data_IF_069907943425
#
_entry.id   IF_069907943425
#
_cell.length_a   1.000
_cell.length_b   1.000
_cell.length_c   1.000
_cell.angle_alpha   90.00
_cell.angle_beta   90.00
_cell.angle_gamma   90.00
#
_symmetry.space_group_name_H-M   'P 1'
#
loop_
_entity.id
_entity.type
_entity.pdbx_description
1 polymer ?
#
# COMPACT_ATOMS: atom_id res chain seq x y z
N UNK A 1 26.54 22.90 -35.48
CA UNK A 1 24.60 22.90 -35.69
C UNK A 1 24.47 21.11 -36.36
N UNK A 2 25.18 20.18 -36.06
CA UNK A 2 24.97 19.22 -36.16
C UNK A 2 24.99 17.96 -35.19
N UNK A 3 24.74 18.16 -34.06
CA UNK A 3 24.86 17.58 -32.52
C UNK A 3 23.18 17.21 -31.86
N UNK A 4 22.25 17.68 -31.98
CA UNK A 4 21.03 17.48 -31.45
C UNK A 4 19.71 16.65 -32.01
N UNK A 5 20.54 15.59 -33.34
CA UNK A 5 19.36 14.77 -33.09
C UNK A 5 18.94 13.59 -33.02
N UNK A 6 19.67 13.11 -32.28
CA UNK A 6 20.21 11.68 -31.55
C UNK A 6 19.21 11.37 -30.71
N UNK A 7 18.97 11.99 -30.05
CA UNK A 7 18.05 11.90 -28.61
C UNK A 7 16.75 11.42 -28.83
N UNK A 8 16.12 10.91 -29.94
CA UNK A 8 14.83 11.37 -29.93
C UNK A 8 14.02 9.46 -30.60
N UNK A 9 14.96 8.61 -30.23
CA UNK A 9 14.65 7.46 -30.55
C UNK A 9 15.25 6.03 -30.27
N UNK A 10 15.45 5.70 -29.37
CA UNK A 10 15.16 4.54 -28.11
C UNK A 10 14.48 4.47 -27.31
N UNK A 11 13.03 3.87 -27.42
CA UNK A 11 12.03 3.65 -26.60
C UNK A 11 12.41 2.96 -25.36
N UNK A 12 13.29 3.62 -24.09
CA UNK A 12 13.50 2.96 -23.06
C UNK A 12 12.25 1.71 -23.01
N UNK A 13 12.65 0.68 -22.72
CA UNK A 13 11.59 0.06 -22.23
C UNK A 13 11.42 -0.49 -20.51
N UNK A 14 12.26 0.55 -20.12
CA UNK A 14 12.63 0.59 -18.80
C UNK A 14 12.34 1.77 -18.06
N UNK A 15 11.52 2.38 -16.98
CA UNK A 15 11.66 3.51 -16.26
C UNK A 15 13.15 3.78 -16.13
N UNK A 16 13.48 5.08 -16.40
CA UNK A 16 14.89 5.08 -16.24
C UNK A 16 14.97 6.08 -14.80
N UNK A 17 14.21 6.63 -14.23
CA UNK A 17 14.34 7.39 -13.27
C UNK A 17 13.71 6.40 -11.45
N UNK A 18 13.78 5.38 -11.38
CA UNK A 18 12.85 4.18 -10.55
C UNK A 18 13.13 4.78 -9.08
N UNK A 19 14.36 5.57 -8.68
CA UNK A 19 14.60 6.12 -7.39
C UNK A 19 15.07 7.10 -7.37
N UNK A 20 15.49 7.56 -8.56
CA UNK A 20 15.65 8.91 -8.68
C UNK A 20 14.69 10.46 -8.81
N UNK A 21 15.05 11.75 -8.30
CA UNK A 21 14.59 12.87 -8.77
C UNK A 21 13.71 12.48 -10.10
N UNK A 22 12.79 13.47 -10.15
CA UNK A 22 11.61 13.44 -11.46
C UNK A 22 11.86 15.02 -11.96
N UNK A 23 13.14 15.23 -12.70
CA UNK A 23 12.80 17.28 -13.24
C UNK A 23 11.37 17.56 -13.89
N UNK A 24 11.61 18.64 -13.26
CA UNK A 24 9.83 19.10 -13.86
C UNK A 24 9.63 18.46 -15.08
N UNK A 25 10.46 19.19 -16.25
CA UNK A 25 10.39 18.75 -17.39
C UNK A 25 9.93 17.75 -17.85
N UNK A 26 9.60 16.48 -17.18
CA UNK A 26 9.19 15.12 -17.21
C UNK A 26 7.64 14.74 -16.17
N UNK A 27 7.71 15.66 -15.93
CA UNK A 27 6.17 15.88 -14.94
C UNK A 27 5.08 15.79 -15.61
N UNK A 28 3.93 15.00 -15.88
CA UNK A 28 3.13 15.36 -16.62
C UNK A 28 1.99 14.42 -16.15
N UNK A 29 1.59 14.71 -15.23
CA UNK A 29 0.62 13.80 -14.18
C UNK A 29 -0.65 14.47 -14.20
N UNK A 30 -2.19 14.57 -13.75
CA UNK A 30 -3.06 15.49 -13.31
C UNK A 30 -3.76 14.73 -12.31
N UNK A 31 -4.28 16.21 -11.33
CA UNK A 31 -4.99 15.52 -10.35
C UNK A 31 -6.12 14.15 -10.78
N UNK A 32 -6.80 14.63 -11.40
CA UNK A 32 -8.06 13.57 -12.43
C UNK A 32 -6.82 11.84 -12.44
N UNK A 33 -6.40 11.99 -13.00
CA UNK A 33 -5.35 10.61 -12.52
C UNK A 33 -5.25 10.19 -11.67
N UNK A 34 -4.84 10.76 -10.61
CA UNK A 34 -4.85 10.41 -9.19
C UNK A 34 -5.76 9.99 -8.45
N UNK A 35 -7.01 10.57 -8.92
CA UNK A 35 -8.26 10.39 -8.01
C UNK A 35 -8.20 9.16 -8.60
N UNK A 36 -8.52 8.85 -10.24
CA UNK A 36 -8.71 7.53 -11.00
C UNK A 36 -8.05 5.88 -10.86
N UNK A 37 -6.89 6.33 -10.53
CA UNK A 37 -5.52 5.26 -9.78
C UNK A 37 -5.98 5.26 -8.77
N UNK A 38 -6.22 5.89 -7.80
CA UNK A 38 -6.56 5.59 -6.05
C UNK A 38 -8.09 5.12 -6.14
N UNK A 39 -8.61 5.74 -6.55
CA UNK A 39 -10.20 4.82 -6.83
C UNK A 39 -10.12 3.30 -7.41
N UNK A 40 -9.31 3.26 -8.64
CA UNK A 40 -9.05 1.85 -9.59
C UNK A 40 -8.37 0.96 -8.49
N UNK A 41 -7.04 1.10 -7.79
CA UNK A 41 -6.18 0.65 -7.25
C UNK A 41 -7.41 -0.14 -6.12
N UNK A 42 -7.88 0.36 -5.50
CA UNK A 42 -9.11 -0.29 -4.53
C UNK A 42 -10.36 -1.01 -4.75
N UNK A 43 -10.52 -1.10 -5.75
CA UNK A 43 -11.64 -1.86 -6.45
C UNK A 43 -11.03 -3.15 -6.56
N UNK A 44 -10.64 -3.95 -5.81
CA UNK A 44 -9.91 -5.50 -5.75
C UNK A 44 -10.97 -6.48 -4.82
N UNK A 45 -10.43 -7.63 -4.64
CA UNK A 45 -10.84 -8.35 -4.17
C UNK A 45 -10.60 -8.51 -2.81
N UNK A 46 -9.01 -8.29 -2.33
CA UNK A 46 -8.44 -8.27 -1.41
C UNK A 46 -8.87 -7.31 -0.49
N UNK A 47 -9.67 -5.92 -0.77
CA UNK A 47 -10.24 -4.61 -0.31
C UNK A 47 -11.65 -5.62 0.17
N UNK A 48 -12.61 -6.09 -1.29
CA UNK A 48 -13.63 -7.05 -0.53
C UNK A 48 -13.51 -7.85 0.75
N UNK A 49 -12.53 -8.30 0.96
CA UNK A 49 -12.15 -9.43 1.51
C UNK A 49 -11.80 -8.69 3.28
N UNK A 50 -10.97 -7.88 3.00
CA UNK A 50 -10.63 -6.63 4.25
C UNK A 50 -12.08 -5.99 4.74
N UNK A 51 -13.39 -5.84 4.03
CA UNK A 51 -14.54 -5.36 4.88
C UNK A 51 -15.24 -6.89 4.90
N UNK A 52 -15.34 -7.86 4.16
CA UNK A 52 -15.97 -8.88 4.72
C UNK A 52 -14.76 -9.27 6.25
N UNK A 53 -14.21 -9.24 6.43
CA UNK A 53 -13.22 -9.80 8.07
C UNK A 53 -14.44 -8.50 8.98
N UNK A 54 -14.44 -7.40 8.94
CA UNK A 54 -15.48 -6.60 9.86
C UNK A 54 -16.68 -7.68 10.51
N UNK A 55 -17.16 -8.27 9.73
CA UNK A 55 -18.71 -9.44 9.58
C UNK A 55 -18.01 -10.51 10.37
N UNK A 56 -16.39 -11.24 9.63
CA UNK A 56 -16.49 -12.63 9.80
C UNK A 56 -15.77 -12.59 11.29
N UNK A 57 -15.26 -11.30 11.72
CA UNK A 57 -14.71 -11.57 13.05
C UNK A 57 -15.77 -10.07 14.25
N UNK A 58 -17.01 -10.55 14.12
CA UNK A 58 -17.92 -10.98 14.98
C UNK A 58 -18.43 -9.53 15.17
N UNK A 59 -18.92 -8.32 13.78
CA UNK A 59 -19.27 -6.96 13.91
C UNK A 59 -20.66 -7.24 13.08
N UNK A 60 -21.75 -6.95 13.39
CA UNK A 60 -22.86 -6.17 12.73
C UNK A 60 -22.97 -5.80 11.19
N UNK A 61 -23.77 -5.63 10.25
CA UNK A 61 -23.58 -5.13 9.21
C UNK A 61 -23.31 -3.63 9.17
N UNK A 62 -24.78 -2.79 10.00
CA UNK A 62 -24.12 -1.48 10.04
C UNK A 62 -23.10 -0.46 10.65
N UNK A 63 -22.92 -1.30 11.96
CA UNK A 63 -21.48 -1.01 12.77
C UNK A 63 -20.46 -1.09 12.28
N UNK A 64 -20.65 -1.85 11.29
CA UNK A 64 -19.21 -2.56 10.44
C UNK A 64 -18.90 -1.47 9.17
N UNK A 65 -20.02 -1.05 8.04
CA UNK A 65 -19.77 -0.28 7.65
C UNK A 65 -19.40 1.54 8.10
N UNK A 66 -19.72 1.82 9.20
CA UNK A 66 -19.69 2.92 9.77
C UNK A 66 -18.26 2.73 10.44
N UNK A 67 -17.80 2.28 11.51
CA UNK A 67 -15.93 1.28 11.67
C UNK A 67 -15.39 1.83 10.48
N UNK A 68 -15.65 1.06 9.50
CA UNK A 68 -14.53 0.79 7.76
C UNK A 68 -14.40 2.60 7.34
N UNK A 69 -15.73 3.07 7.25
CA UNK A 69 -15.55 4.13 7.11
C UNK A 69 -14.76 5.33 7.90
N UNK A 70 -14.60 5.29 8.98
CA UNK A 70 -13.85 5.96 10.23
C UNK A 70 -12.41 5.82 9.69
N UNK A 71 -12.50 4.63 9.84
CA UNK A 71 -10.92 3.95 9.51
C UNK A 71 -9.99 4.40 7.75
N UNK A 72 -11.50 4.60 7.30
CA UNK A 72 -10.90 5.24 5.79
C UNK A 72 -10.40 6.28 5.66
N UNK A 73 -11.25 7.21 6.39
CA UNK A 73 -11.33 8.29 6.65
C UNK A 73 -9.91 8.52 7.38
N UNK A 74 -9.75 8.30 8.43
CA UNK A 74 -8.72 8.38 9.09
C UNK A 74 -7.02 7.87 8.16
N UNK A 75 -7.22 6.69 7.95
CA UNK A 75 -6.01 6.30 7.38
C UNK A 75 -5.88 6.45 6.19
N UNK A 76 -7.00 7.04 5.18
CA UNK A 76 -6.75 7.67 3.72
C UNK A 76 -6.14 9.22 4.04
N UNK A 77 -6.41 9.85 5.19
CA UNK A 77 -5.79 11.08 5.75
C UNK A 77 -4.81 11.46 5.69
N UNK A 78 -3.95 10.30 6.65
CA UNK A 78 -2.56 9.42 6.86
C UNK A 78 -1.93 9.28 5.27
N UNK A 79 -2.87 8.61 4.67
CA UNK A 79 -2.13 8.10 3.23
C UNK A 79 -2.05 9.69 2.32
N UNK A 80 -2.85 10.72 2.49
CA UNK A 80 -2.86 11.72 1.37
C UNK A 80 -2.34 12.55 1.42
N UNK A 81 -1.87 12.73 3.30
CA UNK A 81 -0.70 13.64 3.52
C UNK A 81 0.92 13.42 2.66
N UNK A 82 0.93 11.53 3.17
CA UNK A 82 2.32 11.48 2.55
C UNK A 82 2.15 11.58 0.99
N UNK A 83 1.11 11.18 0.02
CA UNK A 83 0.49 11.68 -1.48
C UNK A 83 0.96 13.29 -1.51
N UNK A 84 0.60 13.94 -1.04
CA UNK A 84 0.77 15.76 -1.09
C UNK A 84 1.75 16.04 -0.64
N UNK A 85 3.36 15.55 -0.46
CA UNK A 85 5.07 15.78 -0.71
C UNK A 85 5.27 15.08 -1.91
N UNK A 86 4.79 14.69 -2.81
CA UNK A 86 5.35 14.06 -4.44
C UNK A 86 5.73 15.15 -5.15
N UNK A 87 4.53 15.94 -5.51
CA UNK A 87 4.86 17.18 -6.37
C UNK A 87 5.62 18.08 -6.11
N UNK A 88 5.85 18.09 -4.75
CA UNK A 88 7.06 19.30 -4.42
C UNK A 88 8.24 18.83 -3.62
N UNK A 89 8.34 17.40 -3.91
CA UNK A 89 9.83 16.94 -3.84
C UNK A 89 9.95 15.75 -5.34
N UNK A 90 8.96 15.53 -5.80
CA UNK A 90 9.65 14.90 -6.84
C UNK A 90 10.46 13.50 -6.45
N UNK A 91 10.55 12.82 -5.76
CA UNK A 91 11.09 12.08 -5.10
C UNK A 91 10.29 10.72 -4.43
N UNK A 92 10.82 9.64 -4.96
CA UNK A 92 9.78 8.37 -4.10
C UNK A 92 9.86 8.30 -2.98
N UNK A 93 8.79 7.91 -2.06
CA UNK A 93 8.32 8.26 -0.68
C UNK A 93 9.13 7.74 0.53
N UNK A 94 10.19 6.41 -0.26
CA UNK A 94 11.02 5.58 0.31
C UNK A 94 12.59 6.03 0.80
N UNK A 95 12.73 7.25 -0.66
CA UNK A 95 13.98 7.66 -0.64
C UNK A 95 14.00 9.05 0.54
N UNK A 96 12.85 9.60 0.47
CA UNK A 96 12.67 10.74 1.42
C UNK A 96 12.28 10.41 2.57
N UNK A 97 12.97 9.14 3.01
CA UNK A 97 12.43 8.41 4.34
C UNK A 97 13.97 9.07 4.82
N UNK A 98 15.03 8.54 4.18
CA UNK A 98 16.65 9.12 4.34
C UNK A 98 16.60 10.74 4.89
N UNK A 99 15.59 11.59 4.97
CA UNK A 99 15.96 12.88 5.72
C UNK A 99 15.37 12.53 6.88
N UNK A 100 14.87 11.31 7.58
CA UNK A 100 14.31 11.40 8.97
C UNK A 100 15.66 10.43 9.53
N UNK A 101 15.57 9.14 9.01
CA UNK A 101 16.01 8.20 9.46
C UNK A 101 17.87 8.13 9.23
N UNK A 102 17.97 9.21 8.38
CA UNK A 102 19.72 8.86 7.90
C UNK A 102 19.78 7.89 6.90
N UNK A 103 21.09 7.83 5.78
CA UNK A 103 21.18 7.07 4.67
C UNK A 103 20.96 5.19 5.12
N UNK A 104 21.76 4.83 5.99
CA UNK A 104 21.16 3.57 6.24
C UNK A 104 20.23 3.10 7.14
N UNK A 105 19.94 4.27 8.22
CA UNK A 105 18.44 4.11 9.15
C UNK A 105 17.57 3.78 8.40
N UNK A 106 17.03 4.51 6.94
CA UNK A 106 16.08 4.28 6.51
C UNK A 106 15.84 2.72 5.59
N UNK A 107 17.17 2.03 6.05
CA UNK A 107 16.60 1.02 5.88
C UNK A 107 15.43 -0.29 6.25
N UNK A 108 15.67 -0.42 7.98
CA UNK A 108 14.12 -0.12 8.64
C UNK A 108 13.20 -0.16 8.47
N UNK A 109 12.45 0.94 7.93
CA UNK A 109 11.44 0.89 7.12
C UNK A 109 11.05 0.92 5.76
N UNK A 110 12.29 0.72 5.15
CA UNK A 110 12.50 0.11 3.79
C UNK A 110 12.51 -1.86 3.59
N UNK A 111 12.81 -2.39 4.86
CA UNK A 111 12.72 -3.69 5.02
C UNK A 111 11.10 -4.11 5.03
N UNK A 112 10.86 -3.13 6.15
CA UNK A 112 9.02 -3.46 6.17
C UNK A 112 8.22 -2.93 5.02
N UNK A 113 8.83 -2.48 4.16
CA UNK A 113 7.76 -2.01 2.80
C UNK A 113 8.45 -3.46 1.91
N UNK A 114 9.51 -3.96 2.15
CA UNK A 114 9.41 -5.16 1.17
C UNK A 114 8.52 -6.06 2.22
N UNK A 115 8.81 -6.17 3.23
CA UNK A 115 7.58 -7.42 3.84
C UNK A 115 6.24 -7.34 3.48
N UNK A 116 5.85 -5.74 3.30
CA UNK A 116 4.28 -5.19 2.63
C UNK A 116 4.09 -5.85 1.50
N UNK A 117 5.04 -5.86 0.99
CA UNK A 117 4.92 -6.08 -0.74
C UNK A 117 5.00 -7.72 -1.08
N UNK A 118 5.63 -8.37 -0.18
CA UNK A 118 5.56 -10.09 0.02
C UNK A 118 3.97 -10.34 0.52
N UNK A 119 3.91 -9.57 1.54
CA UNK A 119 2.65 -9.80 2.06
C UNK A 119 1.20 -10.01 1.07
N UNK A 120 1.18 -8.75 0.61
CA UNK A 120 -0.15 -8.40 -0.52
C UNK A 120 0.14 -9.34 -1.93
N UNK A 121 1.77 -9.95 -1.84
CA UNK A 121 1.80 -10.47 -2.91
C UNK A 121 0.90 -12.11 -2.37
N UNK A 122 1.74 -11.96 -1.32
CA UNK A 122 1.24 -13.94 -0.95
C UNK A 122 -0.33 -13.69 -0.75
N UNK A 123 -1.07 -12.86 -0.24
CA UNK A 123 -2.78 -12.51 -0.15
C UNK A 123 -3.38 -12.91 -1.30
N UNK A 124 -3.00 -11.50 -2.17
CA UNK A 124 -3.16 -11.39 -3.52
C UNK A 124 -2.91 -12.79 -4.35
N UNK A 125 -2.01 -13.61 -4.23
CA UNK A 125 -1.98 -15.37 -4.58
C UNK A 125 -2.90 -16.26 -4.54
N UNK A 126 -3.23 -16.01 -3.31
CA UNK A 126 -4.77 -17.04 -2.28
C UNK A 126 -5.73 -16.55 -3.28
N UNK A 127 -5.97 -15.43 -3.57
CA UNK A 127 -7.09 -14.67 -3.72
C UNK A 127 -7.52 -15.33 -5.87
N UNK A 128 -6.68 -14.92 -6.31
CA UNK A 128 -6.31 -15.27 -7.75
C UNK A 128 -5.86 -16.60 -7.78
N UNK A 129 -5.45 -17.55 -7.04
CA UNK A 129 -5.21 -18.35 -7.16
C UNK A 129 -6.85 -19.16 -7.24
N UNK A 130 -7.32 -19.08 -6.19
CA UNK A 130 -8.69 -19.53 -5.77
C UNK A 130 -9.75 -19.20 -7.50
N UNK A 131 -9.84 -17.73 -7.88
CA UNK A 131 -10.28 -17.91 -9.39
C UNK A 131 -9.50 -18.65 -10.35
N UNK A 132 -8.33 -18.40 -10.45
CA UNK A 132 -7.58 -19.35 -11.51
C UNK A 132 -8.18 -21.17 -11.38
N UNK A 133 -7.99 -20.95 -10.05
CA UNK A 133 -8.97 -22.63 -9.77
C UNK A 133 -9.99 -22.85 -10.32
N UNK A 134 -11.05 -21.94 -9.63
CA UNK A 134 -12.11 -22.08 -10.17
C UNK A 134 -12.99 -21.87 -12.22
N UNK A 135 -11.82 -21.17 -12.86
CA UNK A 135 -11.87 -21.11 -13.91
C UNK A 135 -11.71 -21.78 -15.05
N UNK A 136 -10.35 -22.58 -14.32
CA UNK A 136 -9.65 -23.54 -14.79
C UNK A 136 -10.37 -25.13 -14.58
N UNK A 137 -10.80 -25.36 -13.66
CA UNK A 137 -11.11 -26.72 -12.92
C UNK A 137 -10.19 -27.47 -12.32
N UNK A 138 -8.98 -26.61 -11.67
CA UNK A 138 -7.77 -27.68 -11.35
C UNK A 138 -8.02 -27.65 -9.72
N UNK A 139 -7.14 -27.68 -9.04
CA UNK A 139 -6.82 -27.64 -7.36
C UNK A 139 -6.69 -26.35 -7.05
N UNK A 140 -6.39 -25.91 -5.65
CA UNK A 140 -5.75 -24.83 -5.71
C UNK A 140 -4.71 -23.89 -5.46
N UNK A 141 -3.65 -24.91 -5.30
CA UNK A 141 -2.51 -25.06 -5.88
C UNK A 141 -1.85 -24.79 -6.91
N UNK A 142 -2.54 -25.77 -7.77
CA UNK A 142 -2.03 -25.49 -9.66
C UNK A 142 -2.77 -24.29 -9.40
N UNK A 143 -3.77 -23.61 -9.27
CA UNK A 143 -4.49 -22.01 -9.65
C UNK A 143 -3.70 -21.22 -8.92
N UNK A 144 -2.89 -21.34 -7.52
CA UNK A 144 -1.80 -20.31 -7.21
C UNK A 144 -0.77 -20.79 -7.82
N UNK A 145 -0.25 -21.31 -8.76
CA UNK A 145 1.20 -21.95 -9.39
C UNK A 145 1.34 -21.46 -10.85
N UNK A 146 -0.07 -21.41 -11.62
CA UNK A 146 -0.13 -20.85 -12.72
C UNK A 146 -0.57 -19.32 -12.45
N UNK A 147 -1.11 -19.18 -11.46
CA UNK A 147 -1.11 -17.08 -11.35
C UNK A 147 0.33 -16.32 -11.22
N UNK A 148 1.37 -17.23 -10.17
CA UNK A 148 2.73 -17.18 -10.06
C UNK A 148 3.40 -17.41 -11.34
N UNK A 149 3.39 -17.95 -12.39
CA UNK A 149 3.92 -18.07 -13.40
C UNK A 149 3.38 -17.17 -14.26
N UNK A 150 2.29 -16.64 -14.39
CA UNK A 150 1.73 -15.67 -15.02
C UNK A 150 2.51 -14.02 -14.56
N UNK A 151 2.68 -14.27 -13.50
CA UNK A 151 3.46 -12.73 -12.38
C UNK A 151 4.80 -12.59 -13.32
N UNK A 152 5.74 -13.79 -13.34
CA UNK A 152 7.16 -14.04 -13.74
C UNK A 152 7.19 -13.58 -15.28
N UNK A 153 6.27 -14.47 -16.00
CA UNK A 153 5.98 -13.89 -17.67
C UNK A 153 6.06 -12.73 -17.71
N UNK A 154 4.55 -11.87 -17.19
CA UNK A 154 4.58 -10.43 -17.35
C UNK A 154 5.37 -9.63 -16.75
N UNK A 155 6.36 -10.18 -15.79
CA UNK A 155 7.80 -9.42 -15.14
C UNK A 155 8.82 -9.31 -16.66
N UNK A 156 8.79 -10.34 -17.14
CA UNK A 156 10.03 -10.18 -18.22
C UNK A 156 9.99 -9.58 -19.07
N UNK A 157 8.23 -9.24 -19.71
CA UNK A 157 7.83 -8.92 -20.79
C UNK A 157 7.69 -7.14 -20.50
N UNK A 158 8.30 -6.96 -19.13
CA UNK A 158 8.56 -5.35 -18.75
C UNK A 158 7.17 -4.85 -18.30
N UNK A 159 8.38 -3.58 -18.31
CA UNK A 159 6.83 -2.33 -17.89
C UNK A 159 6.35 -1.86 -18.82
N UNK A 160 6.36 -1.63 -19.70
CA UNK A 160 5.75 -1.23 -20.96
C UNK A 160 4.02 -2.00 -21.08
N UNK A 161 4.29 -3.54 -21.11
CA UNK A 161 3.55 -4.41 -21.21
C UNK A 161 2.77 -4.71 -19.83
N UNK A 162 2.94 -4.38 -18.69
CA UNK A 162 2.39 -4.49 -17.40
C UNK A 162 1.52 -2.79 -17.20
N UNK A 163 1.56 -1.95 -18.05
CA UNK A 163 0.97 -0.71 -17.70
C UNK A 163 -0.49 -1.27 -18.69
N UNK A 164 0.08 -1.40 -20.20
CA UNK A 164 -1.08 -1.93 -20.85
C UNK A 164 -2.25 -2.88 -20.45
N UNK A 165 -1.46 -3.90 -20.05
CA UNK A 165 -2.49 -4.56 -19.23
C UNK A 165 -3.10 -3.91 -18.01
N UNK A 166 -2.48 -3.08 -17.32
CA UNK A 166 -3.32 -2.88 -15.95
C UNK A 166 -4.31 -1.60 -16.51
N UNK A 167 -4.03 -1.09 -17.57
CA UNK A 167 -5.02 0.02 -18.40
C UNK A 167 -6.20 -1.19 -18.52
N UNK A 168 -6.46 -2.16 -19.40
CA UNK A 168 -7.45 -2.88 -19.64
C UNK A 168 -7.92 -3.59 -18.41
N UNK A 169 -7.00 -4.40 -17.56
CA UNK A 169 -7.16 -4.78 -16.31
C UNK A 169 -8.26 -3.79 -15.22
N UNK A 170 -8.01 -2.38 -15.36
CA UNK A 170 -8.55 -1.53 -14.06
C UNK A 170 -10.16 -1.35 -15.14
N UNK A 171 -10.63 -1.38 -16.44
CA UNK A 171 -11.79 -1.08 -16.77
C UNK A 171 -12.68 -2.02 -16.53
N UNK A 172 -11.87 -3.44 -16.89
CA UNK A 172 -12.57 -4.92 -16.85
C UNK A 172 -13.29 -5.38 -15.18
N UNK A 173 -12.14 -4.79 -14.75
CA UNK A 173 -12.14 -4.89 -13.16
C UNK A 173 -13.17 -3.96 -12.44
N UNK A 174 -13.30 -2.53 -13.11
CA UNK A 174 -14.40 -1.71 -12.62
C UNK A 174 -15.62 -1.79 -13.15
N UNK A 175 -15.51 -2.29 -14.49
CA UNK A 175 -16.82 -3.04 -15.12
C UNK A 175 -17.46 -4.22 -14.06
N UNK A 176 -16.43 -5.34 -13.57
CA UNK A 176 -17.15 -6.44 -13.39
C UNK A 176 -17.63 -5.88 -11.64
N UNK A 177 -17.09 -4.67 -11.25
CA UNK A 177 -17.26 -4.76 -9.68
C UNK A 177 -18.86 -4.36 -10.32
N UNK A 178 -19.02 -2.90 -11.18
CA UNK A 178 -20.18 -2.75 -10.65
C UNK A 178 -21.46 -3.29 -10.79
N UNK A 179 -21.12 -4.48 -12.30
CA UNK A 179 -21.98 -5.79 -12.46
C UNK A 179 -22.10 -6.10 -11.64
N UNK A 180 -21.54 -6.53 -9.94
CA UNK A 180 -21.39 -7.35 -8.81
C UNK A 180 -22.24 -6.98 -8.05
N UNK A 181 -22.18 -4.94 -7.80
CA UNK A 181 -22.99 -4.49 -6.94
C UNK A 181 -24.34 -3.99 -7.50
N UNK A 182 -24.91 -4.28 -9.22
CA UNK A 182 -26.17 -4.42 -9.41
C UNK A 182 -26.73 -5.32 -8.67
N UNK A 183 -25.79 -6.71 -8.56
CA UNK A 183 -26.97 -7.80 -8.77
C UNK A 183 -26.64 -8.16 -7.29
N UNK A 184 -25.93 -7.77 -6.50
CA UNK A 184 -26.05 -7.93 -4.55
C UNK A 184 -27.31 -6.72 -4.99
N UNK A 185 -27.44 -6.22 -5.15
CA UNK A 185 -28.36 -4.41 -4.49
C UNK A 185 -29.70 -5.70 -5.33
N UNK A 186 -30.00 -6.19 -6.53
CA UNK A 186 -31.17 -6.30 -7.24
C UNK A 186 -31.48 -8.01 -6.56
N UNK A 187 -31.08 -8.90 -6.06
CA UNK A 187 -31.38 -10.02 -5.69
C UNK A 187 -31.31 -10.51 -3.95
N UNK A 188 -30.55 -9.50 -3.75
CA UNK A 188 -30.97 -9.56 -1.70
C UNK A 188 -31.94 -8.27 -1.45
N UNK A 189 -32.29 -8.55 -0.22
CA UNK A 189 -32.94 -7.27 1.00
C UNK A 189 -31.78 -6.82 2.06
N UNK A 190 -30.97 -5.88 0.99
CA UNK A 190 -29.86 -5.46 2.10
C UNK A 190 -30.62 -4.60 3.59
N UNK A 191 -31.43 -4.27 3.65
CA UNK A 191 -32.11 -3.44 3.95
C UNK A 191 -32.47 -4.32 5.44
N UNK A 192 -32.95 -5.74 5.41
CA UNK A 192 -32.81 -6.48 6.51
C UNK A 192 -31.66 -6.47 7.48
N UNK A 193 -30.92 -6.94 6.89
CA UNK A 193 -29.27 -6.79 7.02
C UNK A 193 -28.72 -5.40 7.83
N UNK A 194 -29.18 -4.23 7.79
CA UNK A 194 -28.72 -3.00 8.22
C UNK A 194 -29.51 -3.13 9.22
N UNK A 195 -30.93 -3.63 9.51
CA UNK A 195 -31.87 -3.19 11.04
C UNK A 195 -31.65 -4.07 12.17
N UNK A 196 -30.57 -5.13 11.57
CA UNK A 196 -30.24 -6.09 12.89
C UNK A 196 -28.84 -5.70 13.34
N UNK A 197 -29.04 -4.26 14.37
CA UNK A 197 -27.84 -3.90 15.26
C UNK A 197 -27.82 -4.18 16.18
N UNK A 198 -26.07 -4.73 16.26
CA UNK A 198 -25.59 -5.32 17.84
C UNK A 198 -24.34 -4.48 18.00
N UNK A 199 -24.21 -3.64 18.66
CA UNK A 199 -22.96 -2.28 18.82
C UNK A 199 -21.67 -3.31 19.60
N UNK A 200 -20.80 -3.76 19.44
CA UNK A 200 -19.74 -3.90 20.07
C UNK A 200 -18.18 -3.33 19.97
N UNK A 201 -17.89 -2.46 20.90
CA UNK A 201 -17.12 -1.54 20.91
C UNK A 201 -15.96 -2.52 20.49
N UNK A 202 -15.34 -3.66 20.73
CA UNK A 202 -14.12 -4.72 20.27
C UNK A 202 -14.10 -4.64 18.77
N UNK A 203 -15.35 -5.01 18.22
CA UNK A 203 -15.80 -5.50 16.84
C UNK A 203 -15.24 -3.98 15.80
N UNK A 204 -15.93 -2.89 16.52
CA UNK A 204 -16.43 -1.86 15.84
C UNK A 204 -14.52 -0.80 15.76
N UNK A 205 -14.15 -1.45 17.11
CA UNK A 205 -11.99 -0.56 16.86
C UNK A 205 -11.51 -1.74 15.82
N UNK A 206 -11.50 -2.80 16.05
CA UNK A 206 -11.19 -3.65 14.87
C UNK A 206 -11.44 -3.45 13.66
N UNK A 207 -12.94 -3.26 13.31
CA UNK A 207 -12.81 -2.97 11.79
C UNK A 207 -12.26 -1.47 11.80
N UNK A 208 -12.50 -0.70 12.44
CA UNK A 208 -11.66 0.69 11.84
C UNK A 208 -10.17 0.40 11.80
N UNK A 209 -9.83 -0.32 12.91
CA UNK A 209 -8.37 -1.03 12.72
C UNK A 209 -8.17 -1.04 11.08
N UNK A 210 -8.50 -2.39 10.73
CA UNK A 210 -8.71 -2.85 9.56
C UNK A 210 -8.81 -2.37 8.19
N UNK A 211 -9.43 -1.25 8.17
CA UNK A 211 -9.57 -0.13 6.99
C UNK A 211 -8.46 0.93 7.12
N UNK A 212 -7.89 1.18 8.69
CA UNK A 212 -7.09 2.26 8.71
C UNK A 212 -5.66 2.03 8.25
N UNK A 213 -5.59 0.51 8.87
CA UNK A 213 -4.58 -0.42 8.29
C UNK A 213 -4.23 -0.22 6.77
N UNK A 214 -5.66 -0.56 6.05
CA UNK A 214 -5.42 -0.65 4.49
C UNK A 214 -4.99 0.50 3.97
N UNK A 215 -5.51 1.86 4.09
CA UNK A 215 -5.17 2.76 3.86
C UNK A 215 -3.30 3.45 4.24
N UNK A 216 -2.90 3.16 5.41
CA UNK A 216 -1.76 3.53 5.99
C UNK A 216 -0.97 2.83 5.13
N UNK A 217 -1.29 1.43 4.37
CA UNK A 217 -0.36 0.75 4.41
C UNK A 217 0.19 1.23 2.49
N UNK A 218 -0.68 2.01 2.10
CA UNK A 218 -0.17 2.91 0.81
C UNK A 218 0.66 4.14 1.14
N UNK A 219 0.82 4.94 2.48
CA UNK A 219 1.63 5.54 2.51
C UNK A 219 3.31 5.61 1.92
N UNK A 220 3.82 3.97 2.39
CA UNK A 220 5.40 4.20 2.19
C UNK A 220 5.43 4.53 0.47
N UNK A 221 4.37 4.57 -0.21
CA UNK A 221 4.42 4.24 -2.05
C UNK A 221 3.77 5.33 -2.63
N UNK A 222 2.70 5.95 -1.90
CA UNK A 222 1.77 7.23 -2.12
C UNK A 222 2.42 7.85 -3.37
N UNK A 223 3.09 8.42 -2.83
CA UNK A 223 4.56 9.87 -3.39
C UNK A 223 4.86 9.01 -4.78
N UNK A 224 5.23 7.65 -5.00
CA UNK A 224 6.07 7.54 -6.42
C UNK A 224 4.86 7.63 -7.30
N UNK A 225 3.99 7.78 -6.85
CA UNK A 225 2.93 8.19 -7.94
C UNK A 225 2.55 9.49 -8.18
N UNK A 226 2.23 10.37 -7.14
CA UNK A 226 2.12 11.80 -7.25
C UNK A 226 3.31 12.43 -7.66
N UNK A 227 4.57 12.05 -7.74
CA UNK A 227 6.02 12.60 -7.58
C UNK A 227 5.50 13.57 -9.08
N UNK A 228 4.94 12.91 -10.08
CA UNK A 228 4.63 12.79 -11.15
C UNK A 228 4.37 14.37 -11.68
N UNK A 229 3.47 14.58 -10.62
CA UNK A 229 2.42 15.82 -10.93
C UNK A 229 3.97 16.93 -11.17
N UNK A 230 3.05 17.61 -11.64
CA UNK A 230 3.72 19.57 -12.18
C UNK A 230 4.03 19.87 -10.35
N UNK A 231 5.06 20.89 -10.56
CA UNK A 231 5.79 21.24 -9.16
C UNK A 231 5.13 22.29 -8.27
N UNK A 232 3.70 22.59 -9.11
CA UNK A 232 3.11 24.30 -8.87
C UNK A 232 1.81 23.54 -8.30
N UNK A 233 1.83 22.16 -8.35
CA UNK A 233 0.85 21.28 -7.90
C UNK A 233 0.25 21.63 -6.53
N UNK A 234 -1.01 22.79 -5.97
CA UNK A 234 -1.39 22.56 -4.71
C UNK A 234 -1.24 21.23 -3.95
N UNK A 235 -0.47 21.19 -2.94
CA UNK A 235 -0.70 20.10 -1.79
C UNK A 235 -2.30 19.93 -1.43
N UNK A 236 -2.73 20.80 -0.97
CA UNK A 236 -4.54 20.51 -0.82
C UNK A 236 -5.22 19.69 -1.92
N UNK A 237 -4.98 20.36 -2.77
CA UNK A 237 -5.28 19.47 -4.34
C UNK A 237 -5.42 18.02 -4.41
N UNK A 238 -3.96 17.80 -4.45
CA UNK A 238 -3.05 16.46 -4.31
C UNK A 238 -3.75 15.69 -3.17
N UNK A 239 -3.72 16.24 -2.07
CA UNK A 239 -4.26 15.77 -0.64
C UNK A 239 -5.71 14.99 -0.75
N UNK A 240 -6.50 15.87 -1.71
CA UNK A 240 -8.07 15.48 -1.89
C UNK A 240 -8.31 14.68 -2.85
N UNK A 241 -7.29 14.76 -4.37
CA UNK A 241 -7.49 13.91 -5.46
C UNK A 241 -7.13 12.58 -4.91
N UNK A 242 -6.16 12.28 -4.33
CA UNK A 242 -5.68 10.90 -3.63
C UNK A 242 -6.46 10.56 -2.66
N UNK A 243 -6.88 11.06 -1.63
CA UNK A 243 -7.68 11.02 -0.71
C UNK A 243 -9.16 10.48 -0.89
N UNK A 244 -9.44 11.50 -1.14
CA UNK A 244 -11.18 10.65 -2.16
C UNK A 244 -11.26 9.50 -3.11
N UNK A 245 -9.83 9.70 -4.03
CA UNK A 245 -10.15 8.42 -4.96
C UNK A 245 -9.58 7.41 -3.79
N UNK A 246 -9.15 7.28 -2.94
CA UNK A 246 -8.77 5.94 -2.38
C UNK A 246 -10.04 6.09 -1.19
N UNK A 247 -10.13 6.68 -0.68
CA UNK A 247 -11.24 6.64 0.70
C UNK A 247 -12.61 5.96 -0.20
N UNK A 248 -12.76 6.41 -1.78
CA UNK A 248 -14.20 5.92 -2.16
C UNK A 248 -14.27 4.59 -2.55
N UNK A 249 -13.19 4.33 -3.75
CA UNK A 249 -12.57 3.01 -3.91
C UNK A 249 -12.35 2.13 -2.78
N UNK A 250 -12.10 2.06 -1.60
CA UNK A 250 -11.77 0.91 -0.29
C UNK A 250 -13.25 1.14 -0.03
N UNK A 251 -13.80 1.90 0.13
CA UNK A 251 -15.40 1.90 0.67
C UNK A 251 -16.28 1.36 0.20
N UNK A 252 -16.32 1.44 -1.16
CA UNK A 252 -17.22 0.80 -2.06
C UNK A 252 -17.04 -1.06 -2.03
N UNK A 253 -15.75 -0.98 -2.53
CA UNK A 253 -14.89 -2.45 -2.02
C UNK A 253 -15.16 -3.06 -0.41
N UNK A 254 -15.22 -2.58 0.49
CA UNK A 254 -15.39 -2.81 1.60
C UNK A 254 -16.76 -3.09 1.45
N UNK A 255 -17.70 -2.18 1.68
CA UNK A 255 -19.03 -2.71 1.42
C UNK A 255 -19.57 -3.29 0.85
N UNK A 256 -19.54 -3.99 -0.11
CA UNK A 256 -19.49 -5.01 -0.89
C UNK A 256 -19.11 -6.18 -0.23
N UNK A 257 -18.02 -6.69 0.41
CA UNK A 257 -17.40 -7.09 1.71
C UNK A 257 -18.26 -7.70 2.16
N UNK A 258 -18.47 -6.37 3.35
CA UNK A 258 -19.60 -6.64 4.50
C UNK A 258 -21.00 -7.20 4.50
N UNK A 259 -21.41 -6.62 3.13
CA UNK A 259 -22.68 -7.85 2.81
C UNK A 259 -22.31 -9.39 1.96
N UNK A 260 -21.54 -9.39 1.51
CA UNK A 260 -21.12 -10.38 1.13
C UNK A 260 -21.57 -11.37 2.40
N UNK A 261 -20.13 -11.19 3.49
CA UNK A 261 -20.47 -11.87 4.69
C UNK A 261 -21.38 -12.27 5.61
N UNK A 262 -22.20 -11.13 5.51
CA UNK A 262 -23.08 -11.29 6.09
C UNK A 262 -24.27 -12.02 5.72
N UNK A 263 -24.03 -12.20 4.26
CA UNK A 263 -25.28 -12.97 3.07
C UNK A 263 -24.75 -14.44 3.21
N UNK A 264 -23.35 -14.82 3.85
CA UNK A 264 -22.84 -16.29 3.61
C UNK A 264 -22.90 -16.56 4.84
N UNK A 265 -22.62 -16.20 5.73
CA UNK A 265 -22.32 -16.25 7.25
C UNK A 265 -21.32 -17.26 7.38
N UNK A 266 -21.04 -18.53 7.90
CA UNK A 266 -19.91 -18.89 8.14
C UNK A 266 -19.80 -19.98 7.31
N UNK A 267 -20.52 -19.99 5.85
CA UNK A 267 -19.71 -20.25 4.64
C UNK A 267 -18.73 -19.70 3.73
N UNK A 268 -18.83 -18.04 4.49
CA UNK A 268 -17.57 -17.30 4.01
C UNK A 268 -16.05 -17.90 4.11
N UNK A 269 -15.62 -18.65 4.85
CA UNK A 269 -14.48 -18.67 5.25
C UNK A 269 -14.32 -19.63 4.14
N UNK A 270 -12.74 -20.09 3.24
CA UNK A 270 -12.40 -21.15 2.38
C UNK A 270 -12.80 -20.77 1.27
N UNK A 271 -14.06 -19.96 0.78
CA UNK A 271 -14.77 -20.01 -0.30
C UNK A 271 -15.07 -18.29 -0.55
N UNK A 272 -14.57 -17.55 0.12
CA UNK A 272 -14.40 -16.27 -0.45
C UNK A 272 -14.58 -15.48 -1.86
N UNK A 273 -13.80 -16.31 -2.95
CA UNK A 273 -14.21 -16.03 -4.11
C UNK A 273 -15.16 -16.92 -4.61
N UNK A 274 -15.26 -17.53 -4.55
CA UNK A 274 -16.19 -18.51 -5.23
C UNK A 274 -17.96 -17.64 -4.72
N UNK A 275 -18.04 -17.56 -3.46
CA UNK A 275 -19.18 -16.86 -2.98
C UNK A 275 -19.37 -15.64 -3.37
N UNK A 276 -18.23 -14.74 -3.36
CA UNK A 276 -18.34 -13.30 -3.73
C UNK A 276 -19.15 -13.48 -5.39
N UNK A 277 -18.18 -14.67 -6.47
CA UNK A 277 -18.95 -13.99 -7.74
C UNK A 277 -20.10 -14.94 -7.67
N UNK A 278 -20.45 -16.03 -6.84
CA UNK A 278 -21.69 -16.37 -7.09
C UNK A 278 -22.94 -15.78 -6.55
N UNK A 279 -22.72 -14.78 -5.74
CA UNK A 279 -23.93 -13.26 -5.10
C UNK A 279 -24.84 -13.40 -6.41
N UNK A 280 -24.23 -13.29 -7.70
CA UNK A 280 -25.07 -12.45 -8.86
C UNK A 280 -24.62 -13.46 -10.04
N UNK A 281 -23.94 -14.60 -10.64
CA UNK A 281 -23.72 -15.30 -11.14
C UNK A 281 -23.35 -16.39 -11.38
N UNK A 282 -24.06 -17.75 -12.46
CA UNK A 282 -23.07 -18.58 -13.12
C UNK A 282 -22.88 -18.65 -14.19
N UNK A 283 -22.25 -19.93 -14.58
CA UNK A 283 -22.01 -20.19 -16.19
C UNK A 283 -21.20 -19.23 -16.39
N UNK A 284 -21.55 -19.16 -17.78
CA UNK A 284 -19.85 -18.30 -18.55
C UNK A 284 -20.03 -16.48 -17.70
N UNK A 285 -20.67 -16.16 -17.07
CA UNK A 285 -20.80 -15.16 -16.67
C UNK A 285 -20.06 -14.64 -14.99
N UNK A 286 -20.04 -16.33 -14.11
CA UNK A 286 -19.21 -16.60 -13.32
C UNK A 286 -17.44 -16.29 -13.83
N UNK A 287 -17.56 -17.32 -14.90
CA UNK A 287 -16.41 -17.50 -15.85
C UNK A 287 -15.44 -16.14 -15.82
N UNK A 288 -15.99 -15.28 -16.50
CA UNK A 288 -15.79 -13.82 -16.85
C UNK A 288 -15.06 -12.94 -15.61
N UNK A 289 -16.46 -13.04 -14.23
CA UNK A 289 -15.75 -12.36 -12.93
C UNK A 289 -14.54 -13.01 -12.16
N UNK A 290 -14.39 -14.39 -12.35
CA UNK A 290 -13.20 -15.22 -11.93
C UNK A 290 -12.11 -14.70 -12.88
N UNK A 291 -12.22 -14.67 -14.21
CA UNK A 291 -10.82 -14.09 -15.02
C UNK A 291 -10.80 -12.57 -14.23
N UNK A 292 -12.16 -11.80 -14.32
CA UNK A 292 -11.62 -10.15 -13.98
C UNK A 292 -11.16 -9.59 -12.71
N UNK A 293 -11.14 -10.97 -11.92
CA UNK A 293 -10.43 -11.34 -10.51
C UNK A 293 -8.87 -11.31 -10.81
N UNK A 294 -8.48 -12.58 -11.50
CA UNK A 294 -7.25 -12.87 -11.59
C UNK A 294 -6.58 -12.17 -12.40
N UNK A 295 -6.73 -11.49 -13.44
CA UNK A 295 -6.79 -10.55 -14.13
C UNK A 295 -6.16 -9.42 -13.61
N UNK A 296 -6.98 -8.76 -13.02
CA UNK A 296 -6.77 -7.29 -12.10
C UNK A 296 -5.50 -7.69 -11.09
N UNK A 297 -6.01 -8.99 -10.25
CA UNK A 297 -4.75 -8.87 -9.20
C UNK A 297 -3.23 -9.18 -9.90
N UNK A 298 -3.28 -9.71 -11.02
CA UNK A 298 -2.20 -9.80 -11.91
C UNK A 298 -1.28 -8.92 -11.85
N UNK A 299 -1.90 -7.53 -12.15
CA UNK A 299 -1.42 -6.35 -12.55
C UNK A 299 -1.04 -5.86 -10.99
N UNK A 300 -1.71 -6.07 -9.97
CA UNK A 300 -1.44 -5.28 -8.51
C UNK A 300 -0.11 -6.12 -8.11
N UNK A 301 -0.21 -8.02 -8.26
CA UNK A 301 0.84 -8.38 -7.66
C UNK A 301 2.32 -7.92 -8.36
N UNK A 302 1.97 -8.06 -10.08
CA UNK A 302 3.26 -7.60 -10.61
C UNK A 302 3.54 -6.43 -10.10
N UNK A 303 2.93 -5.48 -9.86
CA UNK A 303 3.86 -4.22 -9.05
C UNK A 303 3.71 -4.32 -8.28
N UNK A 304 3.78 -5.00 -7.18
CA UNK A 304 3.86 -4.89 -6.34
C UNK A 304 5.42 -5.77 -6.11
N UNK A 305 5.82 -6.99 -6.77
CA UNK A 305 7.10 -7.35 -7.29
C UNK A 305 8.35 -6.29 -8.05
N UNK A 306 7.67 -5.15 -8.53
CA UNK A 306 8.22 -4.67 -9.30
C UNK A 306 8.75 -3.71 -8.14
N UNK A 307 7.79 -3.16 -6.99
CA UNK A 307 7.78 -2.52 -6.28
C UNK A 307 8.81 -2.74 -4.46
N UNK A 308 8.88 -4.26 -4.64
CA UNK A 308 9.90 -4.66 -4.06
C UNK A 308 10.76 -4.43 -4.39
N UNK A 309 11.29 -5.09 -5.12
CA UNK A 309 12.63 -4.47 -5.97
C UNK A 309 12.97 -3.07 -5.96
N UNK A 310 12.39 -2.45 -5.84
CA UNK A 310 12.77 -0.88 -5.61
C UNK A 310 13.13 -0.38 -4.64
N UNK A 311 12.25 -1.19 -3.63
CA UNK A 311 12.81 -0.66 -1.91
C UNK A 311 13.99 -1.39 -1.64
N UNK A 312 14.33 -2.63 -2.44
CA UNK A 312 15.37 -3.38 -2.14
C UNK A 312 16.83 -2.53 -2.89
N UNK A 313 16.46 -2.41 -3.53
CA UNK A 313 17.56 -1.46 -4.69
C UNK A 313 17.68 -0.05 -4.15
N UNK A 314 16.47 0.49 -2.92
CA UNK A 314 17.34 1.67 -2.20
C UNK A 314 17.66 1.37 -1.06
N UNK A 315 17.56 0.31 -0.92
CA UNK A 315 17.91 -0.46 0.69
C UNK A 315 20.17 -0.62 0.19
N UNK A 316 20.38 -1.38 -1.18
CA UNK A 316 21.63 -1.34 -1.64
C UNK A 316 22.12 -0.52 -2.09
N UNK A 317 21.56 0.62 -2.69
CA UNK A 317 22.21 2.05 -3.08
C UNK A 317 22.36 2.95 -1.78
N UNK A 318 22.30 2.38 -1.10
CA UNK A 318 22.32 3.71 0.68
C UNK A 318 23.81 2.65 0.58
N UNK A 319 23.90 1.67 1.24
CA UNK A 319 25.61 0.51 1.62
C UNK A 319 26.81 0.79 0.36
N UNK A 320 25.78 1.03 -1.08
CA UNK A 320 27.15 0.53 -2.05
C UNK A 320 27.19 1.58 -2.69
N UNK A 321 26.60 3.22 -2.74
CA UNK A 321 26.16 4.17 -3.47
C UNK A 321 25.13 3.80 -4.71
N UNK A 322 24.92 5.07 -5.30
CA UNK A 322 24.14 4.37 -6.49
C UNK A 322 24.98 3.69 -7.76
N UNK A 323 24.55 2.65 -8.06
CA UNK A 323 25.48 1.87 -8.99
C UNK A 323 23.88 1.11 -9.88
N UNK A 324 24.10 1.76 -11.08
CA UNK A 324 23.11 0.39 -11.80
C UNK A 324 22.61 -0.74 -11.69
N UNK A 325 21.40 -1.32 -11.59
CA UNK A 325 21.37 -2.25 -11.40
C UNK A 325 20.83 -3.19 -12.16
N UNK A 326 22.00 -4.49 -12.75
CA UNK A 326 22.11 -5.02 -13.83
C UNK A 326 20.48 -5.50 -14.04
N UNK A 327 20.27 -6.11 -15.41
CA UNK A 327 18.88 -6.80 -15.41
C UNK A 327 19.11 -8.40 -14.87
N UNK A 328 20.13 -8.90 -14.65
CA UNK A 328 20.01 -10.44 -14.12
C UNK A 328 19.60 -10.21 -12.37
N UNK A 329 20.10 -9.00 -11.87
CA UNK A 329 20.03 -8.95 -10.67
C UNK A 329 18.45 -8.35 -10.10
N UNK A 330 17.91 -7.06 -11.23
CA UNK A 330 16.23 -7.31 -11.06
C UNK A 330 16.04 -8.70 -10.66
N UNK A 331 16.46 -9.51 -12.33
CA UNK A 331 15.45 -10.71 -12.32
C UNK A 331 15.50 -11.81 -11.15
N UNK A 332 16.69 -12.14 -10.35
CA UNK A 332 16.91 -12.81 -9.21
C UNK A 332 15.85 -12.02 -8.53
N UNK A 333 15.91 -10.85 -7.78
CA UNK A 333 15.19 -10.10 -6.74
C UNK A 333 13.59 -10.45 -6.80
N UNK A 334 13.20 -10.14 -7.83
CA UNK A 334 11.86 -10.22 -8.30
C UNK A 334 11.36 -12.06 -8.70
N UNK A 335 11.86 -12.85 -9.12
CA UNK A 335 12.08 -13.95 -8.54
C UNK A 335 11.98 -14.65 -7.51
N UNK A 336 13.02 -14.54 -6.77
CA UNK A 336 13.19 -14.70 -4.94
C UNK A 336 11.43 -13.91 -4.36
N UNK A 337 11.40 -12.85 -4.87
CA UNK A 337 10.03 -12.21 -4.34
C UNK A 337 8.91 -13.04 -4.52
N UNK A 338 8.67 -13.50 -5.69
CA UNK A 338 7.38 -14.16 -6.48
C UNK A 338 7.81 -15.62 -5.76
N UNK A 339 8.47 -16.36 -5.72
CA UNK A 339 9.00 -17.55 -4.68
C UNK A 339 8.33 -17.34 -3.33
N UNK A 340 8.73 -16.32 -2.70
CA UNK A 340 8.69 -16.94 -1.41
C UNK A 340 7.26 -16.50 -1.25
N UNK A 341 6.48 -15.03 -2.02
CA UNK A 341 5.10 -14.78 -2.08
C UNK A 341 4.09 -16.10 -2.30
N UNK A 342 4.54 -16.64 -2.95
CA UNK A 342 3.83 -17.80 -3.54
C UNK A 342 3.99 -19.13 -2.62
N UNK A 343 5.02 -19.39 -2.04
CA UNK A 343 5.25 -20.29 -0.84
C UNK A 343 4.67 -20.08 0.34
N UNK A 344 4.37 -18.71 0.73
CA UNK A 344 3.72 -18.24 1.88
C UNK A 344 1.97 -18.80 1.21
N UNK A 345 1.85 -18.32 -0.20
CA UNK A 345 0.23 -18.52 -0.08
C UNK A 345 -0.18 -19.86 0.12
N UNK A 346 0.69 -20.51 -0.74
CA UNK A 346 0.32 -22.16 -0.39
C UNK A 346 0.26 -22.66 0.86
N UNK A 347 1.12 -22.03 1.49
CA UNK A 347 1.16 -22.54 3.33
C UNK A 347 0.02 -21.76 3.74
N UNK A 348 -0.34 -20.31 3.82
CA UNK A 348 -1.50 -19.97 5.00
C UNK A 348 -2.94 -19.86 3.72
N UNK A 349 -3.11 -20.50 2.75
CA UNK A 349 -4.13 -20.79 1.79
C UNK A 349 -5.85 -21.81 2.96
N UNK A 350 -5.42 -22.03 3.85
CA UNK A 350 -6.23 -23.12 4.80
C UNK A 350 -6.25 -22.54 5.78
N UNK A 351 -5.92 -21.05 6.41
CA UNK A 351 -5.97 -19.67 7.64
C UNK A 351 -6.23 -18.62 7.03
N UNK A 352 -6.35 -18.30 5.76
CA UNK A 352 -6.08 -17.24 4.90
C UNK A 352 -6.51 -16.12 5.43
N UNK A 353 -7.57 -16.03 6.02
CA UNK A 353 -8.45 -14.62 6.88
C UNK A 353 -8.00 -14.48 7.95
N UNK A 354 -7.30 -15.51 8.60
CA UNK A 354 -6.80 -15.76 10.06
C UNK A 354 -5.04 -15.07 10.19
N UNK A 355 -5.05 -15.04 8.62
CA UNK A 355 -2.94 -14.67 8.27
C UNK A 355 -3.30 -13.17 7.80
N UNK A 356 -4.53 -13.27 6.82
CA UNK A 356 -4.53 -11.78 5.87
C UNK A 356 -4.75 -10.92 7.23
N UNK A 357 -5.63 -10.77 8.32
CA UNK A 357 -6.14 -10.07 9.12
C UNK A 357 -4.82 -9.23 10.08
N UNK A 358 -4.10 -10.77 10.69
CA UNK A 358 -2.92 -10.48 11.01
C UNK A 358 -1.34 -9.85 10.69
N UNK A 359 -1.69 -10.35 9.35
CA UNK A 359 -0.58 -9.20 8.38
C UNK A 359 -1.06 -7.53 8.35
N UNK A 360 -2.42 -7.34 8.44
CA UNK A 360 -2.70 -5.93 7.93
C UNK A 360 -2.92 -5.64 9.18
N UNK A 361 -2.83 -6.35 10.52
CA UNK A 361 -2.57 -5.46 11.54
C UNK A 361 -1.25 -5.42 12.07
N UNK A 362 -0.38 -6.25 11.35
CA UNK A 362 0.96 -5.94 11.77
C UNK A 362 1.60 -4.66 10.93
N UNK A 363 0.94 -4.10 9.36
CA UNK A 363 1.48 -3.24 9.02
C UNK A 363 1.20 -2.08 9.92
N UNK A 364 -0.20 -2.03 10.44
CA UNK A 364 -0.81 -1.08 11.01
C UNK A 364 0.11 -0.87 12.50
N UNK A 365 0.66 -1.70 12.97
CA UNK A 365 1.43 -1.25 13.89
C UNK A 365 2.90 -0.63 13.37
N UNK A 366 3.46 -1.15 12.46
CA UNK A 366 4.82 -0.83 12.34
C UNK A 366 4.67 0.34 11.10
N UNK A 367 3.95 0.59 10.58
CA UNK A 367 3.59 1.76 9.56
C UNK A 367 3.64 3.07 10.58
N UNK A 368 2.69 3.13 11.12
CA UNK A 368 2.15 4.03 12.36
C UNK A 368 2.76 4.88 12.86
N UNK A 369 3.90 4.58 13.62
CA UNK A 369 5.26 5.13 13.69
C UNK A 369 6.03 5.71 12.87
N UNK A 370 6.01 5.38 11.76
CA UNK A 370 6.84 5.71 10.49
C UNK A 370 5.81 6.84 9.85
N UNK A 371 4.88 6.69 9.88
CA UNK A 371 4.23 7.94 9.64
C UNK A 371 4.12 8.87 9.93
N UNK A 372 4.17 9.06 11.49
CA UNK A 372 3.56 9.71 11.98
C UNK A 372 5.38 10.85 12.10
N UNK A 373 6.42 10.32 12.28
CA UNK A 373 8.08 11.01 11.81
C UNK A 373 8.20 11.65 10.90
N UNK A 374 7.73 10.89 9.61
CA UNK A 374 7.40 11.27 8.54
C UNK A 374 6.84 12.37 8.07
N UNK A 375 5.43 12.48 8.71
CA UNK A 375 4.42 13.63 8.92
C UNK A 375 4.92 14.64 9.54
N UNK A 376 4.98 14.77 10.60
CA UNK A 376 5.89 15.43 11.58
C UNK A 376 7.09 16.20 10.92
N UNK A 377 7.88 15.47 10.70
CA UNK A 377 9.24 16.36 10.45
C UNK A 377 8.79 17.10 8.87
N UNK A 378 8.50 16.13 8.28
CA UNK A 378 7.76 17.62 6.52
C UNK A 378 6.79 18.63 7.16
N UNK A 379 5.81 17.76 7.86
CA UNK A 379 4.87 19.34 7.98
C UNK A 379 5.15 20.51 8.85
N UNK A 380 5.95 20.17 9.91
CA UNK A 380 6.04 20.66 10.95
C UNK A 380 7.57 21.54 11.01
N UNK A 381 9.01 20.97 10.06
CA UNK A 381 10.19 21.28 10.37
C UNK A 381 10.58 21.67 8.95
N UNK A 382 10.78 20.63 7.68
CA UNK A 382 11.68 20.79 6.35
C UNK A 382 10.63 21.35 5.70
N UNK A 383 9.38 21.01 5.74
CA UNK A 383 8.62 22.04 4.75
C UNK A 383 8.98 21.81 3.04
N UNK A 384 9.70 20.60 2.53
CA UNK A 384 10.26 20.47 0.96
C UNK A 384 11.13 20.82 1.03
N UNK A 385 12.14 20.99 1.57
CA UNK A 385 13.30 21.62 2.31
C UNK A 385 14.42 20.98 2.08
N UNK A 386 14.69 20.04 1.50
CA UNK A 386 15.53 18.76 1.04
C UNK A 386 16.79 19.50 0.29
N UNK A 387 17.89 18.30 0.71
CA UNK A 387 18.74 18.18 -0.07
C UNK A 387 18.91 17.20 -0.79
N UNK A 388 19.23 16.75 -1.92
CA UNK A 388 18.72 15.51 -2.95
C UNK A 388 19.81 14.94 -2.79
N UNK A 389 20.81 15.58 -3.24
CA UNK A 389 22.13 15.17 -3.32
C UNK A 389 22.54 14.38 -2.20
N UNK A 390 22.38 15.14 -0.99
CA UNK A 390 22.83 14.31 0.01
C UNK A 390 21.83 12.95 0.96
N UNK A 391 20.58 13.27 -0.13
CA UNK A 391 20.02 11.51 0.13
C UNK A 391 20.76 10.42 -0.36
N UNK A 392 22.06 10.44 -0.67
CA UNK A 392 22.97 9.60 -0.91
C UNK A 392 24.08 9.37 -0.84
N UNK A 393 24.31 10.10 0.51
CA UNK A 393 26.07 10.60 0.80
C UNK A 393 25.19 10.29 2.41
N UNK A 394 26.41 9.15 2.74
CA UNK A 394 25.96 8.50 4.26
C UNK A 394 27.05 9.67 5.04
N UNK A 395 28.09 10.26 4.57
CA UNK A 395 28.86 11.52 5.22
C UNK A 395 28.34 12.60 5.17
N UNK A 396 27.19 13.46 4.22
CA UNK A 396 26.00 14.31 4.35
C UNK A 396 25.85 14.56 4.96
N UNK A 397 24.90 15.60 5.00
CA UNK A 397 23.87 16.10 5.62
C UNK A 397 22.78 15.17 6.87
N UNK A 398 22.36 13.65 6.37
CA UNK A 398 21.46 13.37 7.12
C UNK A 398 22.42 12.26 7.63
N UNK A 399 23.52 12.04 7.27
CA UNK A 399 24.81 10.99 7.89
C UNK A 399 24.12 9.41 8.07
N UNK A 400 25.26 9.02 8.57
CA UNK A 400 24.43 7.13 8.33
C UNK A 400 23.34 6.92 8.71
N UNK A 401 23.29 7.09 10.50
CA UNK A 401 21.84 6.84 10.93
C UNK A 401 21.54 7.92 12.21
N UNK A 402 20.17 8.28 11.63
CA UNK A 402 19.55 9.23 13.11
C UNK A 402 18.87 8.86 14.19
N UNK A 403 19.78 8.68 15.35
CA UNK A 403 19.40 7.72 16.64
C UNK A 403 18.39 8.06 16.85
N UNK A 404 17.74 9.50 16.98
CA UNK A 404 16.46 9.72 17.92
C UNK A 404 15.52 9.21 16.72
N UNK A 405 15.91 9.68 15.58
CA UNK A 405 14.23 8.90 14.93
C UNK A 405 14.02 7.52 15.00
N UNK A 406 15.44 6.67 14.88
CA UNK A 406 15.02 5.29 15.38
C UNK A 406 14.59 4.78 16.87
N UNK A 407 14.99 5.81 17.67
CA UNK A 407 14.69 5.58 19.06
C UNK A 407 13.09 5.86 19.26
N UNK A 408 12.83 6.70 18.36
CA UNK A 408 11.67 7.52 19.01
C UNK A 408 10.41 6.44 17.92
N UNK A 409 11.25 5.42 16.70
CA UNK A 409 10.32 4.90 15.86
C UNK A 409 10.36 3.09 16.61
N UNK A 410 11.14 3.20 17.73
CA UNK A 410 11.39 1.53 18.57
C UNK A 410 10.30 1.91 19.73
N UNK A 411 10.43 3.21 20.55
CA UNK A 411 9.63 3.74 21.17
C UNK A 411 8.42 4.03 20.59
N UNK A 412 7.68 4.33 19.57
CA UNK A 412 6.39 3.93 18.53
C UNK A 412 6.13 2.58 18.82
N UNK A 413 6.68 1.84 18.32
CA UNK A 413 6.64 0.38 18.20
C UNK A 413 6.38 -0.35 20.00
N UNK A 414 7.12 -0.09 20.84
CA UNK A 414 7.39 -0.59 22.51
C UNK A 414 6.02 -0.55 23.14
N UNK A 415 5.27 1.18 22.75
CA UNK A 415 4.00 1.89 23.61
C UNK A 415 2.99 1.12 22.80
N UNK A 416 2.87 0.54 21.58
CA UNK A 416 2.09 -0.14 21.09
C UNK A 416 1.60 -1.62 22.02
N UNK A 417 2.54 -2.48 22.23
CA UNK A 417 2.63 -3.32 22.77
C UNK A 417 1.67 -3.80 23.60
N UNK A 418 1.33 -3.29 24.88
CA UNK A 418 0.20 -3.16 25.44
C UNK A 418 -1.18 -3.43 25.29
N UNK A 419 -1.51 -3.18 24.19
CA UNK A 419 -2.46 -2.54 23.43
C UNK A 419 -2.79 -3.59 22.21
N UNK A 420 -2.02 -4.11 21.79
CA UNK A 420 -1.92 -5.05 20.27
C UNK A 420 -3.23 -6.27 20.46
N UNK A 421 -4.15 -6.45 19.92
CA UNK A 421 -4.67 -7.73 19.65
C UNK A 421 -4.56 -8.71 18.87
N UNK A 422 -3.99 -9.36 18.28
CA UNK A 422 -4.14 -10.24 17.36
C UNK A 422 -4.02 -11.62 17.74
N UNK A 423 -3.83 -12.51 16.17
CA UNK A 423 -4.17 -14.01 16.69
C UNK A 423 -2.85 -15.12 17.15
N UNK A 424 -2.11 -14.50 17.20
CA UNK A 424 -0.55 -14.64 17.81
C UNK A 424 0.26 -13.86 19.25
N UNK A 425 -0.79 -12.94 19.25
CA UNK A 425 -0.46 -11.90 20.63
C UNK A 425 -1.41 -11.23 21.20
N UNK A 426 -1.43 -10.66 22.10
CA UNK A 426 -2.50 -9.67 23.06
C UNK A 426 -1.87 -9.46 24.26
N UNK A 427 -1.89 -7.66 24.13
CA UNK A 427 -1.25 -6.85 24.90
C UNK A 427 -2.02 -7.11 26.45
N UNK A 428 -1.11 -7.25 27.76
CA UNK A 428 -1.85 -6.90 28.85
C UNK A 428 -3.03 -5.99 29.21
N UNK A 429 -3.30 -4.85 28.63
CA UNK A 429 -3.98 -4.30 28.74
C UNK A 429 -5.18 -4.29 27.61
N UNK A 430 -5.14 -5.30 26.55
CA UNK A 430 -6.32 -5.41 25.73
C UNK A 430 -7.62 -6.04 26.33
N UNK A 431 -7.35 -6.81 27.62
CA UNK A 431 -9.06 -7.17 28.15
C UNK A 431 -8.96 -6.27 29.20
N UNK A 432 -8.20 -5.52 29.79
CA UNK A 432 -9.21 -4.55 30.75
C UNK A 432 -9.70 -3.16 29.83
N UNK A 433 -9.81 -3.08 28.23
CA UNK A 433 -10.35 -2.40 27.50
C UNK A 433 -11.83 -2.96 26.58
N UNK A 434 -11.71 -4.42 27.37
CA UNK A 434 -12.69 -4.90 26.68
C UNK A 434 -12.34 -5.92 25.57
N UNK A 435 -11.34 -6.34 25.20
CA UNK A 435 -10.95 -6.87 24.28
C UNK A 435 -10.22 -5.91 22.85
N UNK A 436 -10.27 -4.73 23.72
CA UNK A 436 -9.89 -3.73 22.20
C UNK A 436 -9.13 -3.58 21.57
N UNK A 437 -8.68 -3.29 20.24
CA UNK A 437 -6.91 -2.52 19.94
C UNK A 437 -7.08 -1.25 19.65
N UNK A 438 -6.43 -0.49 20.38
CA UNK A 438 -6.56 0.86 20.38
C UNK A 438 -4.70 1.19 19.77
N UNK A 439 -4.13 0.32 19.56
CA UNK A 439 -2.65 0.75 19.33
C UNK A 439 -2.28 1.33 18.47
N UNK A 440 -2.53 0.76 17.36
CA UNK A 440 -2.06 2.05 16.53
C UNK A 440 -2.48 3.73 16.20
N UNK A 441 -3.23 4.10 17.21
CA UNK A 441 -3.60 5.33 17.63
C UNK A 441 -2.35 5.79 18.65
N UNK A 442 -1.96 4.94 19.84
CA UNK A 442 -0.99 5.33 20.20
C UNK A 442 0.79 5.40 19.33
N UNK A 443 0.65 4.40 18.31
CA UNK A 443 1.76 4.27 17.37
C UNK A 443 1.73 5.50 16.24
N UNK A 444 0.65 6.68 16.06
CA UNK A 444 0.80 7.47 15.75
C UNK A 444 0.86 8.91 16.48
N UNK A 445 0.29 9.00 17.45
CA UNK A 445 -0.17 9.96 18.56
C UNK A 445 1.77 9.93 19.21
N UNK A 446 2.12 8.69 20.34
CA UNK A 446 2.91 9.08 20.91
C UNK A 446 4.31 9.18 20.22
N UNK A 447 4.72 8.76 18.85
CA UNK A 447 5.70 8.97 17.76
C UNK A 447 5.97 10.34 17.55
N UNK A 448 4.70 10.94 17.29
CA UNK A 448 4.41 12.25 16.54
C UNK A 448 4.91 13.44 17.47
N UNK A 449 4.40 13.53 19.18
CA UNK A 449 4.67 14.61 19.91
C UNK A 449 6.28 14.06 20.48
N UNK A 450 6.83 12.80 20.66
CA UNK A 450 8.20 12.79 20.88
C UNK A 450 8.94 12.88 20.00
N UNK A 451 8.82 12.82 18.83
CA UNK A 451 9.55 13.09 17.43
C UNK A 451 9.33 14.82 17.37
N UNK A 452 8.31 15.43 17.54
CA UNK A 452 8.32 17.16 17.28
C UNK A 452 8.78 17.55 18.96
N UNK A 453 8.72 16.89 20.10
CA UNK A 453 10.08 17.36 20.67
C UNK A 453 11.41 17.80 20.85
N UNK A 454 11.96 16.04 20.35
CA UNK A 454 12.74 16.09 20.20
C UNK A 454 13.71 16.43 19.00
N UNK A 455 13.12 17.41 17.98
CA UNK A 455 13.30 17.80 16.56
C UNK A 455 13.09 19.42 17.07
N UNK A 456 12.43 19.64 17.85
CA UNK A 456 12.06 21.54 18.14
C UNK A 456 13.73 21.32 19.39
N UNK A 457 14.24 20.49 19.95
CA UNK A 457 15.41 20.51 20.65
C UNK A 457 16.70 20.28 20.06
N UNK A 458 16.28 19.63 18.80
CA UNK A 458 17.37 19.76 18.09
C UNK A 458 18.67 21.24 17.25
N UNK A 459 19.60 21.16 17.07
CA UNK A 459 20.50 21.90 16.40
C UNK A 459 20.67 21.65 14.83
N UNK A 460 19.39 20.19 14.44
CA UNK A 460 19.44 20.14 12.98
C UNK A 460 19.76 20.96 12.06
N UNK A 461 20.55 21.47 11.00
CA UNK A 461 20.31 22.32 10.03
C UNK A 461 19.41 21.87 8.65
N UNK A 462 18.42 22.72 8.79
CA UNK A 462 17.65 22.20 7.37
C UNK A 462 18.21 23.30 6.38
N UNK A 463 18.16 22.94 4.79
CA UNK A 463 18.09 23.71 4.12
C UNK A 463 17.17 24.65 4.03
N UNK A 464 17.80 25.83 3.22
CA UNK A 464 16.35 27.08 2.91
C UNK A 464 15.64 26.54 2.15
N UNK A 465 15.97 25.97 0.94
CA UNK A 465 15.51 25.38 -0.49
C UNK A 465 15.35 24.25 -0.23
N UNK A 466 14.75 23.83 -1.83
CA UNK A 466 15.15 22.28 -1.93
C UNK A 466 16.62 22.80 -2.71
N UNK A 467 17.29 21.77 -2.56
CA UNK A 467 18.67 21.26 -3.64
C UNK A 467 18.68 20.60 -4.22
N UNK A 468 18.33 20.33 -5.71
CA UNK A 468 18.38 19.64 -6.64
C UNK A 468 19.88 19.27 -6.95
N UNK A 469 19.99 17.98 -7.62
CA UNK A 469 21.08 17.26 -8.22
C UNK A 469 21.82 18.23 -9.26
N UNK A 470 22.91 18.66 -9.14
CA UNK A 470 23.91 19.54 -9.77
C UNK A 470 24.01 20.95 -9.91
N UNK A 471 22.94 21.66 -8.63
CA UNK A 471 22.98 22.84 -7.82
C UNK A 471 23.98 22.48 -7.02
N UNK A 472 24.73 21.64 -6.21
CA UNK A 472 25.57 21.65 -5.16
C UNK A 472 26.83 22.23 -5.86
N UNK A 473 27.29 21.50 -6.91
CA UNK A 473 28.55 22.06 -7.96
C UNK A 473 28.80 23.57 -7.77
N UNK A 474 27.27 24.10 -7.75
CA UNK A 474 27.97 26.13 -8.39
C UNK A 474 27.66 26.61 -6.81
N UNK A 475 27.91 25.76 -5.56
CA UNK A 475 27.44 26.68 -4.17
C UNK A 475 29.27 26.86 -3.43
N UNK A 476 29.81 25.81 -4.04
CA UNK A 476 31.34 25.82 -3.68
C UNK A 476 32.10 26.34 -4.24
N UNK A 477 31.71 27.08 -5.45
CA UNK A 477 32.54 27.98 -6.56
C UNK A 477 32.20 29.58 -6.36
#
# INVERSE_FOLDING_TARGET
MANQREGRASGELIESRSIDYIPDAERHGSLASQFTLWLSANLQITAIVTGALAVVLGGDVFWSLVALLLGQLIGGAVMALHGAQGPQLGLPQMISSRVQFGVYGATIPLVLVCLMYIGFSASGSVLAGAAVAQLLGVDEVAGIALFAICIVVLTILGYRTIHLIGRVGSVIGVIAFLFMFARLFSNHDLGALLANRHFSIASFLLSMSLSASWQIAFGPYVADYSRYLPRGTSSARTFLAVGLGSVMGAQAAMVFGVFAAALAGSRFAHHEVAFIVGLGSSGAVAALLYFSIAFGKLTVTTLNAYGSFMSMATIVSGFRGQRAISHRRRLVYILAMVTVSTALAIAGRHSFLKEFTAFILFLLAFFTPWSAINLVDYYCFTRSRYDVPALSDPAGRYGRWNRTAIAVYVIGILVQMPFISTSFYTGALVDRLGGTDISWILGLLVPALLYYACACASSRRIPERLILPGEAARAGE
#
